data_IF_262973698036
#
_entry.id   IF_262973698036
#
_cell.length_a   1.000
_cell.length_b   1.000
_cell.length_c   1.000
_cell.angle_alpha   90.00
_cell.angle_beta   90.00
_cell.angle_gamma   90.00
#
_symmetry.space_group_name_H-M   'P 1'
#
loop_
_entity.id
_entity.type
_entity.pdbx_description
1 polymer ?
#
# COMPACT_ATOMS: atom_id res chain seq x y z
N UNK A 1 5.71 13.66 -29.64
CA UNK A 1 5.79 11.84 -29.12
C UNK A 1 6.86 11.42 -30.25
N UNK A 2 7.59 10.66 -30.14
CA UNK A 2 8.95 10.33 -30.44
C UNK A 2 8.36 8.86 -31.08
N UNK A 3 8.69 8.36 -32.24
CA UNK A 3 8.32 6.88 -33.00
C UNK A 3 9.56 5.66 -32.47
N UNK A 4 10.17 5.86 -31.79
CA UNK A 4 11.54 4.92 -31.52
C UNK A 4 11.62 5.28 -29.63
N UNK A 5 12.20 4.10 -28.89
CA UNK A 5 12.09 4.05 -27.63
C UNK A 5 12.86 5.22 -27.44
N UNK A 6 12.89 5.93 -26.33
CA UNK A 6 13.99 6.85 -25.64
C UNK A 6 14.51 6.39 -24.35
N UNK A 7 15.42 6.50 -24.17
CA UNK A 7 16.50 6.27 -23.06
C UNK A 7 17.07 7.40 -22.22
N UNK A 8 16.24 7.57 -20.72
CA UNK A 8 16.36 9.13 -20.26
C UNK A 8 17.62 8.65 -19.17
N UNK A 9 18.00 9.32 -18.53
CA UNK A 9 18.69 9.62 -17.28
C UNK A 9 17.74 10.24 -16.72
N UNK A 10 17.41 10.29 -15.14
CA UNK A 10 16.19 11.10 -14.58
C UNK A 10 17.08 11.12 -13.03
N UNK A 11 17.45 12.34 -12.32
CA UNK A 11 17.98 12.73 -11.36
C UNK A 11 16.82 13.82 -10.29
N UNK A 12 16.19 13.71 -9.66
CA UNK A 12 16.14 14.69 -8.23
C UNK A 12 17.43 15.33 -8.00
N UNK A 13 17.05 16.85 -7.19
CA UNK A 13 18.26 17.35 -7.09
C UNK A 13 18.49 16.92 -5.48
N UNK A 14 17.56 16.28 -5.18
CA UNK A 14 17.94 15.86 -3.92
C UNK A 14 18.72 14.60 -4.25
N UNK A 15 18.42 13.66 -4.97
CA UNK A 15 19.39 12.44 -4.87
C UNK A 15 20.68 12.33 -5.37
N UNK A 16 21.58 11.70 -4.97
CA UNK A 16 22.75 11.46 -5.34
C UNK A 16 22.81 10.68 -6.50
N UNK A 17 22.40 9.70 -7.38
CA UNK A 17 22.60 9.03 -8.44
C UNK A 17 20.93 9.10 -9.30
N UNK A 18 21.14 9.30 -10.51
CA UNK A 18 20.05 8.67 -11.49
C UNK A 18 20.13 7.82 -12.04
N UNK A 19 18.44 7.45 -11.92
CA UNK A 19 18.36 6.72 -12.58
C UNK A 19 18.05 6.16 -14.06
N UNK A 20 17.94 5.42 -14.61
CA UNK A 20 17.91 5.36 -16.45
C UNK A 20 16.71 4.83 -16.16
N UNK A 21 15.88 5.39 -17.42
CA UNK A 21 14.52 4.86 -17.42
C UNK A 21 14.70 4.65 -19.11
N UNK A 22 14.22 3.78 -19.93
CA UNK A 22 13.93 3.29 -21.19
C UNK A 22 12.05 3.44 -21.21
N UNK A 23 11.65 4.49 -22.18
CA UNK A 23 10.61 4.79 -22.44
C UNK A 23 9.84 4.31 -24.01
N UNK A 24 9.16 3.61 -23.97
CA UNK A 24 8.69 2.88 -25.22
C UNK A 24 8.31 3.87 -26.12
N UNK A 25 7.58 3.80 -27.81
CA UNK A 25 6.87 4.98 -27.87
C UNK A 25 5.65 5.28 -27.28
N UNK A 26 5.06 6.28 -27.68
CA UNK A 26 3.95 6.85 -26.92
C UNK A 26 3.90 6.17 -25.73
N UNK A 27 4.71 6.03 -24.86
CA UNK A 27 4.79 5.84 -22.65
C UNK A 27 4.88 6.34 -22.14
N UNK A 28 4.35 5.96 -20.82
CA UNK A 28 4.87 6.91 -19.46
C UNK A 28 5.91 6.34 -18.92
N UNK A 29 6.42 6.30 -17.57
CA UNK A 29 6.90 5.52 -16.70
C UNK A 29 6.89 6.39 -15.24
N UNK A 30 6.84 5.48 -14.33
CA UNK A 30 7.20 6.31 -12.84
C UNK A 30 8.50 5.82 -12.33
N UNK A 31 8.89 7.07 -11.94
CA UNK A 31 10.35 6.85 -11.20
C UNK A 31 10.33 7.33 -9.67
N UNK A 32 10.46 6.47 -8.67
CA UNK A 32 10.51 6.30 -7.21
C UNK A 32 12.01 7.19 -6.70
N UNK A 33 12.42 8.07 -6.10
CA UNK A 33 13.70 8.07 -5.00
C UNK A 33 13.41 8.81 -3.81
N UNK A 34 14.04 7.82 -3.08
CA UNK A 34 14.20 8.15 -1.49
C UNK A 34 14.43 9.62 -1.69
N UNK A 35 13.29 9.82 -0.13
CA UNK A 35 13.27 11.04 0.07
C UNK A 35 13.71 11.45 1.77
N UNK A 36 14.56 12.51 1.99
CA UNK A 36 14.93 12.76 3.21
C UNK A 36 13.74 13.46 4.10
N UNK A 37 12.58 14.15 3.26
CA UNK A 37 11.82 14.56 4.07
C UNK A 37 12.16 16.33 4.29
N UNK A 38 13.35 17.00 3.50
CA UNK A 38 13.58 18.15 3.80
C UNK A 38 12.98 19.64 2.46
N UNK A 39 12.49 19.13 1.91
CA UNK A 39 12.63 19.37 0.69
C UNK A 39 10.72 19.10 -0.45
N UNK A 40 9.42 19.76 -0.20
CA UNK A 40 8.52 19.63 -1.19
C UNK A 40 8.40 20.05 -2.47
N UNK A 41 9.70 20.91 -3.25
CA UNK A 41 9.80 21.29 -4.11
C UNK A 41 11.38 20.73 -4.55
N UNK A 42 11.51 20.09 -5.87
CA UNK A 42 12.82 19.50 -6.17
C UNK A 42 13.25 19.90 -7.96
N UNK A 43 13.79 20.22 -8.31
CA UNK A 43 14.51 20.13 -9.55
C UNK A 43 14.86 18.39 -10.43
N UNK A 44 13.88 17.92 -11.29
CA UNK A 44 14.19 16.88 -12.18
C UNK A 44 15.10 17.19 -13.38
N UNK A 45 16.00 16.54 -13.79
CA UNK A 45 16.60 16.68 -14.73
C UNK A 45 16.63 15.45 -15.20
N UNK A 46 16.78 15.85 -16.29
CA UNK A 46 16.20 14.64 -17.74
C UNK A 46 17.64 14.93 -18.56
N UNK A 47 18.35 13.74 -19.28
CA UNK A 47 19.00 14.09 -19.72
C UNK A 47 18.68 12.64 -20.70
N UNK A 48 18.79 12.85 -22.23
CA UNK A 48 19.33 11.99 -23.15
C UNK A 48 20.56 11.76 -23.74
N UNK A 49 21.48 11.76 -22.88
CA UNK A 49 22.94 11.51 -23.15
C UNK A 49 23.69 13.00 -23.94
N UNK A 50 23.10 13.45 -24.75
CA UNK A 50 23.36 14.95 -25.37
C UNK A 50 22.86 16.20 -24.90
N UNK A 51 21.66 16.08 -24.17
CA UNK A 51 21.12 17.66 -24.08
C UNK A 51 20.33 17.32 -22.35
N UNK A 52 20.81 18.36 -21.51
CA UNK A 52 19.91 17.70 -20.35
C UNK A 52 18.93 19.38 -20.10
N UNK A 53 17.75 19.00 -19.65
CA UNK A 53 16.82 19.89 -19.30
C UNK A 53 16.53 19.72 -17.56
N UNK A 54 15.93 20.72 -17.30
CA UNK A 54 15.54 20.96 -15.67
C UNK A 54 14.16 21.07 -15.79
N UNK A 55 13.23 20.54 -14.65
CA UNK A 55 11.97 21.23 -14.99
C UNK A 55 11.27 21.28 -13.33
N UNK A 56 11.23 22.20 -12.41
CA UNK A 56 10.74 22.58 -11.22
C UNK A 56 9.35 21.60 -11.21
N UNK A 57 9.74 20.75 -10.17
CA UNK A 57 8.17 19.75 -9.53
C UNK A 57 8.23 20.08 -8.23
N UNK A 58 6.76 19.84 -8.01
CA UNK A 58 6.19 19.93 -6.71
C UNK A 58 6.34 18.36 -6.32
N UNK A 59 6.42 18.13 -5.29
CA UNK A 59 6.05 16.32 -5.01
C UNK A 59 5.55 16.18 -3.68
N UNK A 60 4.68 15.12 -3.60
CA UNK A 60 4.24 14.82 -1.93
C UNK A 60 5.15 13.39 -1.70
N UNK A 61 5.55 13.54 -0.77
CA UNK A 61 6.26 12.58 -0.02
C UNK A 61 5.02 11.34 0.19
N UNK A 62 5.35 10.17 -0.07
CA UNK A 62 4.75 9.12 -0.31
C UNK A 62 5.39 8.00 1.04
N UNK A 63 4.41 7.31 1.53
CA UNK A 63 5.59 6.13 2.23
C UNK A 63 5.43 5.16 1.44
N UNK A 64 6.85 4.21 1.17
CA UNK A 64 6.89 3.16 0.44
C UNK A 64 7.81 1.73 1.42
N UNK A 65 7.27 0.67 1.23
CA UNK A 65 7.71 -0.41 1.63
C UNK A 65 8.43 -1.77 0.55
N UNK A 66 9.24 -2.05 0.42
CA UNK A 66 10.03 -3.09 -0.30
C UNK A 66 9.67 -4.05 0.05
N UNK A 67 9.23 -4.88 -0.96
CA UNK A 67 9.06 -6.45 -0.81
C UNK A 67 10.51 -7.03 0.18
N UNK A 68 9.97 -7.79 1.27
CA UNK A 68 10.95 -8.44 2.22
C UNK A 68 11.12 -7.29 3.31
N UNK A 69 10.97 -6.56 3.30
CA UNK A 69 11.17 -5.29 4.11
C UNK A 69 10.21 -5.16 5.50
N UNK A 70 10.36 -5.35 6.65
CA UNK A 70 9.67 -4.85 7.88
C UNK A 70 9.62 -3.64 8.09
N UNK A 71 8.22 -3.04 7.51
CA UNK A 71 7.50 -1.91 7.95
C UNK A 71 7.12 -1.41 9.27
N UNK A 72 7.44 -1.31 10.22
CA UNK A 72 6.52 -0.52 11.79
C UNK A 72 5.96 0.15 11.89
N UNK A 73 4.82 0.37 12.76
CA UNK A 73 3.27 1.45 12.30
C UNK A 73 3.54 1.83 14.03
N UNK A 74 4.20 2.70 14.74
CA UNK A 74 3.87 3.17 15.58
C UNK A 74 4.25 1.92 16.31
N UNK A 75 3.75 2.00 17.95
CA UNK A 75 3.65 0.78 18.63
C UNK A 75 2.79 -0.04 18.23
N UNK A 76 1.62 -0.20 17.44
CA UNK A 76 0.97 -0.87 17.36
C UNK A 76 0.22 -1.73 16.93
N UNK A 77 1.25 -1.93 15.58
CA UNK A 77 1.31 -2.98 14.33
C UNK A 77 2.80 -3.05 13.49
N UNK A 78 3.17 -3.64 12.73
CA UNK A 78 4.23 -3.83 11.73
C UNK A 78 3.53 -4.68 11.10
N UNK A 79 3.81 -4.62 9.52
CA UNK A 79 4.00 -5.59 8.41
C UNK A 79 5.08 -5.72 7.46
N UNK A 80 5.06 -6.91 6.88
CA UNK A 80 6.41 -7.40 6.42
C UNK A 80 5.47 -7.64 4.63
N UNK A 81 5.47 -7.54 3.37
CA UNK A 81 4.59 -7.86 2.02
C UNK A 81 6.12 -8.03 0.89
N UNK A 82 5.74 -9.52 1.02
CA UNK A 82 6.55 -10.27 -0.06
C UNK A 82 5.59 -10.17 -1.68
N UNK A 83 6.11 -9.54 -2.42
CA UNK A 83 5.85 -9.23 -3.78
C UNK A 83 6.58 -10.63 -4.38
N UNK A 84 5.74 -11.83 -4.66
CA UNK A 84 6.23 -12.65 -5.24
C UNK A 84 5.19 -12.84 -6.89
N UNK A 85 6.29 -13.47 -8.06
CA UNK A 85 5.38 -13.70 -9.33
C UNK A 85 4.24 -14.02 -9.33
N UNK A 86 3.36 -14.58 -8.15
CA UNK A 86 2.08 -15.65 -8.42
C UNK A 86 1.17 -14.39 -7.36
N UNK A 87 1.86 -14.03 -6.31
CA UNK A 87 1.05 -13.11 -5.15
C UNK A 87 1.78 -12.36 -4.35
N UNK A 88 0.72 -11.48 -3.58
CA UNK A 88 1.24 -10.71 -2.42
C UNK A 88 0.74 -11.50 -1.22
N UNK A 89 2.46 -11.76 -0.47
CA UNK A 89 2.25 -12.19 0.94
C UNK A 89 2.39 -11.45 2.12
N UNK A 90 1.18 -10.67 2.95
CA UNK A 90 1.79 -10.11 4.06
C UNK A 90 1.88 -10.76 5.02
N UNK A 91 2.76 -10.35 5.89
CA UNK A 91 2.87 -11.25 7.64
C UNK A 91 2.51 -9.83 8.42
N UNK A 92 1.76 -9.70 9.25
CA UNK A 92 1.39 -8.53 10.36
C UNK A 92 1.37 -9.07 11.33
N UNK A 93 2.24 -8.08 12.03
CA UNK A 93 1.60 -8.36 13.61
C UNK A 93 1.42 -7.13 14.33
N UNK A 94 0.31 -6.93 15.23
CA UNK A 94 -0.70 -6.50 16.19
C UNK A 94 -0.68 -6.69 17.76
N UNK A 95 -0.34 -5.80 17.99
CA UNK A 95 -0.01 -5.80 19.44
C UNK A 95 -0.58 -4.87 20.17
N UNK A 96 -2.20 -5.89 20.15
CA UNK A 96 -3.20 -5.60 20.92
C UNK A 96 -3.32 -7.03 21.58
N UNK A 97 -3.54 -6.71 23.06
CA UNK A 97 -3.94 -7.95 23.95
C UNK A 97 -5.87 -7.85 24.44
N UNK A 98 -6.22 -6.03 23.86
CA UNK A 98 -7.40 -5.49 24.11
C UNK A 98 -8.42 -6.11 23.54
N UNK A 99 -8.91 -7.22 23.38
CA UNK A 99 -9.95 -7.55 21.82
C UNK A 99 -10.90 -6.76 22.37
N UNK A 100 -11.65 -6.29 21.26
CA UNK A 100 -13.37 -5.64 21.74
C UNK A 100 -14.30 -6.66 20.74
N UNK A 101 -15.85 -5.89 20.86
CA UNK A 101 -17.01 -6.20 20.36
C UNK A 101 -16.84 -5.63 19.00
N UNK A 102 -16.96 -6.77 18.03
CA UNK A 102 -17.38 -6.33 16.92
C UNK A 102 -18.96 -6.49 16.11
N UNK A 103 -19.18 -5.49 14.97
CA UNK A 103 -20.06 -5.00 14.98
C UNK A 103 -20.34 -6.11 13.46
N UNK A 104 -21.60 -7.20 13.26
CA UNK A 104 -21.81 -7.77 12.14
C UNK A 104 -22.35 -6.78 11.16
N UNK A 105 -21.63 -6.81 10.25
CA UNK A 105 -21.33 -6.36 8.30
C UNK A 105 -20.68 -4.79 8.77
N UNK A 106 -20.53 -4.36 9.65
CA UNK A 106 -19.21 -3.25 10.01
C UNK A 106 -18.22 -3.83 10.52
N UNK A 107 -17.17 -4.58 9.82
CA UNK A 107 -15.72 -5.28 10.26
C UNK A 107 -15.01 -3.72 10.68
N UNK A 108 -15.17 -2.67 10.32
CA UNK A 108 -14.24 -1.11 10.77
C UNK A 108 -14.86 -0.97 12.13
N UNK A 109 -16.04 -1.39 12.83
CA UNK A 109 -16.73 -1.24 13.87
C UNK A 109 -16.08 -2.72 15.15
N UNK A 110 -14.57 -2.74 15.37
CA UNK A 110 -13.95 -3.75 15.79
C UNK A 110 -12.72 -3.92 15.17
N UNK A 111 -12.00 -4.55 15.96
CA UNK A 111 -10.63 -4.76 15.75
C UNK A 111 -10.43 -5.51 14.17
N UNK A 112 -9.44 -4.63 13.15
CA UNK A 112 -9.81 -5.14 11.74
C UNK A 112 -8.75 -4.72 11.34
N UNK A 113 -7.87 -5.42 10.39
CA UNK A 113 -7.02 -4.84 9.86
C UNK A 113 -7.44 -4.67 8.30
N UNK A 114 -7.91 -3.44 7.60
CA UNK A 114 -7.97 -2.93 6.63
C UNK A 114 -6.96 -2.99 5.80
N UNK A 115 -6.70 -3.37 4.28
CA UNK A 115 -6.03 -3.41 3.68
C UNK A 115 -6.42 -2.83 2.03
N UNK A 116 -5.75 -1.59 1.83
CA UNK A 116 -6.60 -0.82 0.60
C UNK A 116 -5.01 -1.15 -0.67
N UNK A 117 -5.68 -0.90 -1.92
CA UNK A 117 -5.37 -1.53 -2.92
C UNK A 117 -5.91 -0.83 -4.37
N UNK A 118 -4.30 0.22 -4.39
CA UNK A 118 -4.89 0.45 -5.87
C UNK A 118 -4.08 0.22 -7.51
N UNK A 119 -5.17 -0.34 -7.89
CA UNK A 119 -4.62 -1.50 -9.18
C UNK A 119 -4.64 -0.52 -10.14
N UNK A 120 -4.61 0.38 -9.86
CA UNK A 120 -4.58 1.37 -11.73
C UNK A 120 -3.05 1.51 -12.14
N UNK A 121 -2.91 1.55 -13.62
CA UNK A 121 -1.71 1.91 -14.00
C UNK A 121 -1.11 2.98 -13.26
N UNK A 122 0.32 3.10 -13.04
CA UNK A 122 1.70 4.04 -12.44
C UNK A 122 0.95 5.13 -12.46
N UNK A 123 0.54 5.61 -13.57
CA UNK A 123 0.47 7.18 -13.98
C UNK A 123 -0.87 7.78 -13.43
N UNK A 124 -1.17 6.66 -12.85
CA UNK A 124 -3.04 7.61 -12.25
C UNK A 124 -2.87 6.74 -10.55
N UNK A 125 -1.50 6.49 -9.79
CA UNK A 125 -1.93 6.26 -8.52
C UNK A 125 -2.03 7.17 -8.14
N UNK A 126 -1.69 8.99 -7.85
CA UNK A 126 -1.74 10.08 -7.71
C UNK A 126 -3.31 10.77 -8.25
N UNK A 127 -3.96 10.15 -9.02
CA UNK A 127 -5.24 10.56 -9.19
C UNK A 127 -6.24 10.16 -8.01
N UNK A 128 -6.94 11.11 -7.57
CA UNK A 128 -7.67 11.13 -6.38
C UNK A 128 -8.72 10.46 -6.49
N UNK A 129 -9.82 9.85 -5.42
CA UNK A 129 -11.04 9.00 -5.97
C UNK A 129 -10.29 7.74 -5.80
N UNK A 130 -12.01 6.87 -5.87
CA UNK A 130 -12.23 5.61 -5.44
C UNK A 130 -12.77 5.05 -7.10
N UNK A 131 -11.89 4.43 -8.15
CA UNK A 131 -12.92 3.59 -8.88
C UNK A 131 -12.79 2.03 -8.80
N UNK A 132 -13.08 1.49 -9.48
CA UNK A 132 -13.49 0.32 -9.76
C UNK A 132 -11.74 -1.00 -9.40
N UNK A 133 -11.32 -0.01 -9.76
CA UNK A 133 -9.69 -0.68 -9.50
C UNK A 133 -9.13 -0.46 -8.00
N UNK A 134 -9.90 0.25 -7.38
CA UNK A 134 -9.35 0.24 -5.63
C UNK A 134 -9.88 -0.70 -4.81
N UNK A 135 -9.42 -1.76 -4.15
CA UNK A 135 -9.87 -2.72 -3.50
C UNK A 135 -9.65 -2.38 -1.91
N UNK A 136 -10.73 -3.03 -0.98
CA UNK A 136 -10.45 -2.88 0.32
C UNK A 136 -10.80 -4.50 0.69
N UNK A 137 -9.68 -4.95 1.52
CA UNK A 137 -9.77 -6.38 2.03
C UNK A 137 -10.08 -5.96 3.80
N UNK A 138 -11.11 -6.50 4.83
CA UNK A 138 -10.86 -6.29 5.88
C UNK A 138 -10.95 -7.67 6.79
N UNK A 139 -9.57 -8.12 7.36
CA UNK A 139 -9.38 -9.44 8.39
C UNK A 139 -9.36 -9.34 9.54
N UNK A 140 -10.53 -9.88 10.24
CA UNK A 140 -11.04 -8.93 11.59
C UNK A 140 -10.58 -10.29 12.41
N UNK A 141 -9.70 -10.32 13.53
CA UNK A 141 -9.75 -11.59 14.50
C UNK A 141 -11.04 -11.54 14.74
N UNK A 142 -10.69 -12.88 15.97
CA UNK A 142 -12.12 -13.67 16.40
C UNK A 142 -12.56 -12.09 18.12
N UNK A 143 -14.18 -12.11 17.71
CA UNK A 143 -14.37 -10.88 18.86
C UNK A 143 -15.02 -11.18 19.95
N UNK A 144 -14.63 -10.35 21.38
CA UNK A 144 -15.70 -10.82 22.50
C UNK A 144 -16.47 -11.25 22.25
N UNK A 145 -17.62 -10.68 21.21
CA UNK A 145 -19.43 -11.32 21.42
C UNK A 145 -19.44 -12.31 20.37
N UNK A 146 -18.28 -12.71 20.41
CA UNK A 146 -18.48 -14.52 19.73
C UNK A 146 -18.42 -14.76 18.38
N UNK A 147 -18.10 -13.41 17.45
CA UNK A 147 -18.13 -13.67 15.71
C UNK A 147 -16.78 -14.05 15.82
N UNK A 148 -16.11 -15.43 14.58
CA UNK A 148 -15.32 -15.45 14.20
C UNK A 148 -14.51 -14.98 13.91
N UNK A 149 -12.95 -15.19 13.02
CA UNK A 149 -12.40 -14.26 12.36
C UNK A 149 -13.12 -14.56 11.30
N UNK A 150 -12.61 -13.96 10.33
CA UNK A 150 -13.41 -13.18 9.08
C UNK A 150 -12.68 -12.57 7.83
N UNK A 151 -12.37 -12.97 7.01
CA UNK A 151 -12.11 -12.34 5.76
C UNK A 151 -13.35 -11.89 5.00
N UNK A 152 -13.52 -10.46 4.72
CA UNK A 152 -14.50 -9.48 4.44
C UNK A 152 -13.66 -9.00 2.94
N UNK A 153 -14.56 -8.17 1.67
CA UNK A 153 -13.64 -7.49 0.51
C UNK A 153 -15.00 -6.36 0.14
N UNK A 154 -14.13 -5.47 -0.19
CA UNK A 154 -15.49 -4.75 -0.99
C UNK A 154 -15.11 -5.30 -2.85
N UNK A 155 -16.54 -5.28 -3.14
CA UNK A 155 -16.61 -5.67 -4.53
C UNK A 155 -15.91 -6.05 -5.50
N UNK A 156 -15.82 -6.98 -6.33
CA UNK A 156 -14.89 -7.21 -7.02
C UNK A 156 -13.43 -7.88 -7.07
N UNK A 157 -13.30 -8.10 -5.53
CA UNK A 157 -12.50 -9.33 -5.05
C UNK A 157 -13.13 -10.67 -5.07
N UNK A 158 -12.35 -11.79 -5.36
CA UNK A 158 -12.54 -12.84 -4.96
C UNK A 158 -11.63 -13.72 -3.80
N UNK A 159 -12.68 -13.50 -2.71
CA UNK A 159 -11.54 -14.10 -1.57
C UNK A 159 -11.87 -15.49 -0.99
N UNK A 160 -12.35 -15.97 -1.92
CA UNK A 160 -12.43 -17.78 -1.91
C UNK A 160 -10.75 -18.26 -2.50
N UNK A 161 -9.74 -17.12 -2.68
CA UNK A 161 -8.73 -17.58 -3.73
C UNK A 161 -7.96 -17.11 -2.40
N UNK A 162 -8.19 -16.81 -1.78
CA UNK A 162 -7.43 -15.78 -0.90
C UNK A 162 -6.90 -16.46 0.92
N UNK A 163 -5.47 -17.04 0.57
CA UNK A 163 -5.33 -18.15 1.73
C UNK A 163 -5.10 -16.87 3.27
N UNK A 164 -5.31 -17.07 3.93
CA UNK A 164 -5.40 -16.48 4.99
C UNK A 164 -5.19 -17.56 6.83
N UNK A 165 -4.68 -16.59 7.55
CA UNK A 165 -4.57 -17.09 8.94
C UNK A 165 -4.59 -16.00 9.90
N UNK A 166 -5.45 -16.16 11.26
CA UNK A 166 -4.46 -15.69 12.27
C UNK A 166 -4.39 -16.34 13.61
N UNK A 167 -3.30 -16.01 14.13
CA UNK A 167 -2.55 -16.66 15.37
C UNK A 167 -3.40 -15.48 16.28
N UNK A 168 -3.06 -15.94 17.56
CA UNK A 168 -3.33 -14.92 19.15
C UNK A 168 -2.41 -15.65 20.01
N UNK A 169 -1.84 -14.59 20.36
CA UNK A 169 -1.08 -14.29 21.37
C UNK A 169 -1.21 -13.42 22.93
N UNK A 170 -0.71 -13.57 23.97
CA UNK A 170 -1.17 -13.05 25.17
C UNK A 170 -0.44 -11.11 24.68
N UNK A 171 -0.14 -10.87 23.64
CA UNK A 171 0.51 -9.81 23.48
C UNK A 171 -0.40 -9.47 22.11
N UNK A 172 -1.14 -9.58 21.23
CA UNK A 172 -2.03 -9.66 20.66
C UNK A 172 -2.06 -10.88 19.53
N UNK A 173 -2.06 -9.97 18.37
CA UNK A 173 -2.30 -11.39 17.01
C UNK A 173 -1.29 -11.83 15.71
N UNK A 174 -0.89 -11.88 15.31
CA UNK A 174 -0.19 -12.30 13.89
C UNK A 174 -1.17 -12.68 12.54
N UNK A 175 -1.39 -11.98 11.71
CA UNK A 175 -2.22 -12.37 10.55
C UNK A 175 -1.26 -12.78 9.33
N UNK A 176 -1.33 -13.45 8.46
CA UNK A 176 -0.71 -14.07 7.95
C UNK A 176 -1.89 -14.31 6.04
N UNK A 177 -0.96 -13.35 5.09
CA UNK A 177 -2.50 -13.67 4.26
C UNK A 177 -1.19 -13.76 2.83
N UNK A 178 -2.04 -14.63 1.52
CA UNK A 178 -1.95 -14.70 0.28
C UNK A 178 -2.81 -14.37 -0.34
N UNK A 179 -2.34 -13.09 -1.35
CA UNK A 179 -3.27 -12.59 -2.54
C UNK A 179 -2.58 -12.93 -3.57
N UNK A 180 -3.70 -13.87 -4.45
CA UNK A 180 -3.01 -14.07 -5.46
C UNK A 180 -3.40 -12.58 -6.50
N UNK A 181 -2.71 -12.40 -7.58
CA UNK A 181 -2.25 -11.29 -8.45
C UNK A 181 -4.11 -11.05 -9.25
N UNK A 182 -4.47 -12.19 -9.57
CA UNK A 182 -5.75 -12.65 -10.18
C UNK A 182 -6.83 -11.75 -9.74
N UNK A 183 -6.83 -12.16 -8.16
CA UNK A 183 -8.08 -11.57 -7.35
C UNK A 183 -7.56 -10.28 -7.27
N UNK A 184 -6.97 -9.23 -7.29
CA UNK A 184 -6.65 -8.13 -7.48
C UNK A 184 -6.74 -7.27 -9.26
N UNK A 185 -6.99 -8.91 -10.21
CA UNK A 185 -6.86 -8.03 -11.79
C UNK A 185 -5.30 -7.78 -12.24
N UNK A 186 -4.43 -8.09 -11.23
CA UNK A 186 -2.99 -7.95 -12.04
C UNK A 186 -2.78 -9.64 -12.20
N UNK A 187 -1.41 -9.05 -13.29
CA UNK A 187 -0.75 -10.04 -13.44
C UNK A 187 0.56 -9.63 -12.16
N UNK A 188 1.90 -9.76 -12.67
CA UNK A 188 3.14 -9.75 -11.76
C UNK A 188 3.32 -7.90 -11.66
N UNK A 189 2.68 -7.07 -10.66
CA UNK A 189 3.43 -5.59 -10.49
C UNK A 189 4.64 -5.53 -9.77
N UNK A 190 5.33 -4.60 -10.48
CA UNK A 190 6.66 -4.04 -9.93
C UNK A 190 5.94 -3.44 -8.58
N UNK A 191 5.23 -2.60 -8.77
CA UNK A 191 4.76 -1.80 -7.50
C UNK A 191 3.18 -1.66 -8.01
N UNK A 192 2.95 -1.54 -6.20
CA UNK A 192 1.43 -1.18 -6.35
C UNK A 192 1.00 -0.52 -5.37
N UNK A 193 0.41 -0.06 -5.61
CA UNK A 193 -0.77 1.27 -4.48
C UNK A 193 -1.65 0.43 -3.39
N UNK A 194 -0.77 1.08 -2.38
CA UNK A 194 -0.83 0.65 -0.89
C UNK A 194 -1.45 1.09 0.51
N UNK A 195 -2.24 0.72 1.05
CA UNK A 195 -2.38 0.93 2.44
C UNK A 195 -2.79 0.27 2.99
N UNK A 196 -2.26 0.20 4.74
CA UNK A 196 -2.56 -0.76 5.45
C UNK A 196 -3.22 0.07 6.83
N UNK A 197 -4.69 0.27 7.44
CA UNK A 197 -5.03 0.65 8.61
C UNK A 197 -5.31 -0.27 10.36
N UNK A 198 -4.98 -0.48 10.95
CA UNK A 198 -5.51 -1.47 11.75
C UNK A 198 -6.32 -0.48 12.96
N UNK A 199 -7.92 -1.22 12.57
CA UNK A 199 -9.04 -0.46 13.60
C UNK A 199 -8.03 -1.32 15.25
N UNK A 200 -8.33 -0.68 16.58
CA UNK A 200 -8.97 -1.30 17.73
C UNK A 200 -9.66 -0.90 18.31
N UNK A 201 -10.51 -1.37 19.23
CA UNK A 201 -11.27 -1.29 19.70
C UNK A 201 -10.99 -1.84 20.95
N UNK A 202 -11.24 -1.18 21.97
CA UNK A 202 -11.21 -1.42 23.84
C UNK A 202 -12.25 -2.09 24.07
N UNK A 203 -12.80 -2.59 25.38
CA UNK A 203 -13.36 -3.11 25.46
C UNK A 203 -14.76 -2.04 26.16
N UNK A 204 -14.63 -1.17 25.72
CA UNK A 204 -15.51 0.35 26.12
C UNK A 204 -16.48 0.71 25.39
N UNK A 205 -15.52 -0.01 23.90
CA UNK A 205 -16.06 0.04 22.72
C UNK A 205 -15.65 1.82 22.08
N UNK A 206 -14.64 1.80 22.68
CA UNK A 206 -13.60 3.25 21.68
C UNK A 206 -12.82 2.93 21.13
N UNK A 207 -12.79 3.00 19.84
CA UNK A 207 -12.02 3.04 18.41
C UNK A 207 -11.17 3.52 18.69
N UNK A 208 -9.89 3.11 17.84
CA UNK A 208 -8.73 3.77 17.84
C UNK A 208 -8.37 3.39 16.22
N UNK A 209 -7.80 4.14 14.97
CA UNK A 209 -7.18 3.37 13.78
C UNK A 209 -5.97 4.08 14.03
N UNK A 210 -5.06 3.02 13.92
CA UNK A 210 -3.41 3.69 13.19
C UNK A 210 -3.41 3.18 11.57
N UNK A 211 -2.83 4.06 10.53
CA UNK A 211 -2.50 4.11 9.47
C UNK A 211 -1.20 4.16 8.87
N UNK A 212 -0.90 3.13 8.26
CA UNK A 212 0.58 3.18 7.69
C UNK A 212 1.22 4.68 6.85
N UNK A 213 0.60 4.81 6.04
CA UNK A 213 0.69 6.09 4.83
C UNK A 213 -0.22 6.89 4.78
N UNK A 214 -1.27 6.94 4.89
CA UNK A 214 -2.07 7.88 5.20
C UNK A 214 -2.61 8.95 6.32
N UNK A 215 -3.92 8.93 6.24
CA UNK A 215 -4.70 9.04 7.22
C UNK A 215 -6.14 8.49 7.84
N UNK A 216 -6.94 9.22 8.30
CA UNK A 216 -8.38 8.81 8.11
C UNK A 216 -9.42 8.57 7.02
N UNK A 217 -8.80 9.46 6.28
CA UNK A 217 -9.15 10.18 4.78
C UNK A 217 -8.96 8.51 3.80
N UNK A 218 -8.10 7.72 4.17
CA UNK A 218 -7.65 6.85 3.27
C UNK A 218 -8.79 5.76 2.53
N UNK A 219 -9.79 5.62 3.81
CA UNK A 219 -11.51 5.01 3.06
C UNK A 219 -11.62 5.70 1.59
N UNK A 220 -11.48 7.17 1.47
CA UNK A 220 -12.43 7.79 0.16
C UNK A 220 -11.65 8.36 -0.72
N UNK A 221 -9.93 8.68 -0.43
CA UNK A 221 -8.94 9.11 -1.18
C UNK A 221 -7.66 8.62 -1.07
N UNK A 222 -7.39 7.64 -2.15
CA UNK A 222 -6.15 7.04 -2.46
C UNK A 222 -4.78 7.76 -2.78
N UNK A 223 -5.22 9.53 -3.22
CA UNK A 223 -3.97 9.95 -2.58
C UNK A 223 -2.90 9.49 -1.37
N UNK A 224 -3.93 9.17 -0.57
CA UNK A 224 -3.44 8.96 0.87
C UNK A 224 -2.30 7.67 0.87
N UNK A 225 -2.73 6.74 -0.04
CA UNK A 225 -2.10 5.49 0.00
C UNK A 225 -0.74 5.52 -0.15
N UNK A 226 0.73 4.92 0.61
CA UNK A 226 2.18 4.62 0.30
C UNK A 226 1.83 3.49 -0.92
N UNK A 227 3.23 2.82 -1.08
CA UNK A 227 3.14 1.88 -2.49
C UNK A 227 4.01 0.69 -2.08
N UNK A 228 3.72 -0.61 -2.21
CA UNK A 228 4.82 -1.45 -2.15
C UNK A 228 5.40 -1.16 -3.56
N UNK A 229 6.91 -1.56 -3.15
CA UNK A 229 8.08 -1.44 -4.09
C UNK A 229 8.44 -3.62 -4.03
N UNK A 230 8.23 -3.78 -5.25
CA UNK A 230 8.84 -5.42 -5.62
C UNK A 230 10.25 -5.39 -5.51
N UNK A 231 11.29 -4.04 -5.73
CA UNK A 231 12.58 -3.69 -5.93
C UNK A 231 12.98 -2.54 -5.29
#
# INVERSE_FOLDING_TARGET
HGTAATTLKVRPDFAGSAKKVTLPPQSESVVYFPFDGTSCQAQVIVSDGKKSRRWPVSFKPVSFCRSGERCVVGELFSFQPEMTAAALKLSIRVNDADRGVREKGAPWNGDTIELFFDTRPESLLDFPGYTPNVHRLFLSPASLNGLPAALQASSGVNTAKISWNITEDAAGYTAELVIPWSCLGLAEPALLGFDIAVDNTDRSGKRNQTVWAGGELNHKDRTYFGTLLKE
#
